data_IF_969876159263
#
_entry.id   IF_969876159263
#
_cell.length_a   1.000
_cell.length_b   1.000
_cell.length_c   1.000
_cell.angle_alpha   90.00
_cell.angle_beta   90.00
_cell.angle_gamma   90.00
#
_symmetry.space_group_name_H-M   'P 1'
#
loop_
_entity.id
_entity.type
_entity.pdbx_description
1 polymer ?
#
# COMPACT_ATOMS: atom_id res chain seq x y z
N UNK A 1 0.53 12.31 13.46
CA UNK A 1 0.81 10.79 13.69
C UNK A 1 2.59 10.92 12.94
N UNK A 2 3.34 10.72 13.75
CA UNK A 2 4.63 10.84 13.01
C UNK A 2 5.50 9.25 12.91
N UNK A 3 5.40 9.55 11.52
CA UNK A 3 5.77 8.62 10.47
C UNK A 3 7.67 8.41 10.69
N UNK A 4 8.00 7.52 11.60
CA UNK A 4 9.99 7.47 11.17
C UNK A 4 9.83 6.64 9.96
N UNK A 5 10.64 7.16 9.21
CA UNK A 5 10.92 6.86 7.91
C UNK A 5 11.69 5.19 7.62
N UNK A 6 11.49 4.32 8.29
CA UNK A 6 12.01 3.06 7.37
C UNK A 6 11.06 1.67 7.92
N UNK A 7 9.47 1.88 7.84
CA UNK A 7 8.80 1.12 7.98
C UNK A 7 7.75 0.87 6.13
N UNK A 8 8.75 -0.54 5.61
CA UNK A 8 8.03 -1.08 4.04
C UNK A 8 6.54 -1.21 4.66
N UNK A 9 5.99 -0.85 3.80
CA UNK A 9 4.40 -0.99 3.72
C UNK A 9 3.71 -0.95 2.67
N UNK A 10 2.43 -2.12 2.22
CA UNK A 10 1.12 -1.68 1.87
C UNK A 10 0.51 -1.18 2.27
N UNK A 11 -0.63 -0.84 1.85
CA UNK A 11 -1.92 0.35 2.37
C UNK A 11 -2.80 -1.22 2.59
N UNK A 12 -3.37 -0.95 3.96
CA UNK A 12 -4.52 -2.14 3.96
C UNK A 12 -5.45 -2.01 3.45
N UNK A 13 -6.24 -1.20 2.95
CA UNK A 13 -7.39 -0.67 2.27
C UNK A 13 -7.32 -0.75 0.71
N UNK A 14 -8.65 -0.15 0.35
CA UNK A 14 -9.21 -0.13 -1.21
C UNK A 14 -8.12 0.69 -1.75
N UNK A 15 -8.05 1.61 -1.31
CA UNK A 15 -7.65 3.15 -1.77
C UNK A 15 -6.48 3.85 -1.28
N UNK A 16 -5.62 4.29 -1.54
CA UNK A 16 -4.69 5.80 -0.72
C UNK A 16 -5.43 6.56 -1.73
N UNK A 17 -5.42 7.73 -1.18
CA UNK A 17 -5.37 8.88 -2.06
C UNK A 17 -4.18 9.87 -0.79
N UNK A 18 -2.91 9.98 -1.98
CA UNK A 18 -1.82 10.64 -1.66
C UNK A 18 -1.93 11.92 -1.63
N UNK A 19 -1.92 13.45 -1.21
CA UNK A 19 -1.60 14.88 -1.24
C UNK A 19 -0.41 14.88 -0.87
N UNK A 20 0.92 15.68 -1.85
CA UNK A 20 2.19 15.66 -1.78
C UNK A 20 2.17 17.34 -1.82
N UNK A 21 2.72 17.97 -1.22
CA UNK A 21 3.08 19.69 -1.12
C UNK A 21 3.86 19.60 -2.27
N UNK A 22 5.24 19.58 -2.16
CA UNK A 22 6.33 19.90 -2.63
C UNK A 22 7.97 19.28 -2.69
N UNK A 23 7.88 18.93 -1.45
CA UNK A 23 9.02 18.02 -1.19
C UNK A 23 8.91 16.38 -1.72
N UNK A 24 9.77 15.44 -2.47
CA UNK A 24 9.26 14.14 -2.29
C UNK A 24 9.60 13.42 -1.90
N UNK A 25 10.44 11.93 -1.90
CA UNK A 25 10.88 10.71 -0.87
C UNK A 25 9.98 10.07 -0.63
N UNK A 26 9.10 9.80 -1.63
CA UNK A 26 8.44 8.59 -2.07
C UNK A 26 8.78 7.52 -3.01
N UNK A 27 9.17 6.39 -2.76
CA UNK A 27 9.28 5.20 -3.56
C UNK A 27 8.68 4.18 -3.18
N UNK A 28 8.40 3.18 -4.73
CA UNK A 28 7.91 2.16 -4.91
C UNK A 28 8.95 0.78 -5.24
N UNK A 29 8.25 -0.04 -4.63
CA UNK A 29 9.35 -1.46 -4.80
C UNK A 29 8.88 -1.36 -6.04
N UNK A 30 9.28 -1.68 -7.21
CA UNK A 30 9.23 -2.81 -8.82
C UNK A 30 9.25 -4.25 -8.64
N UNK A 31 8.45 -4.35 -9.68
CA UNK A 31 8.35 -6.16 -9.87
C UNK A 31 9.86 -6.96 -9.87
N UNK A 32 11.19 -5.86 -9.85
CA UNK A 32 12.50 -6.47 -10.21
C UNK A 32 13.03 -6.18 -8.98
N UNK A 33 12.83 -5.64 -7.84
CA UNK A 33 13.56 -5.18 -6.39
C UNK A 33 14.12 -4.13 -6.56
N UNK A 34 13.58 -3.15 -7.27
CA UNK A 34 14.64 -1.86 -6.91
C UNK A 34 13.51 -0.77 -6.99
N UNK A 35 13.96 0.23 -6.83
CA UNK A 35 12.93 1.23 -5.55
C UNK A 35 12.50 2.55 -7.19
N UNK A 36 11.83 2.99 -7.19
CA UNK A 36 11.35 3.69 -8.35
C UNK A 36 10.92 5.12 -7.24
N UNK A 37 10.95 6.41 -7.94
CA UNK A 37 10.66 7.09 -6.93
C UNK A 37 9.11 7.78 -7.73
N UNK A 38 8.27 8.01 -7.01
CA UNK A 38 7.24 8.54 -7.21
C UNK A 38 7.36 10.59 -6.77
N UNK A 39 7.34 10.48 -8.26
CA UNK A 39 7.49 12.47 -8.21
C UNK A 39 6.45 12.63 -7.89
N UNK A 40 6.62 14.26 -7.15
CA UNK A 40 5.59 15.08 -7.10
C UNK A 40 5.23 16.05 -8.03
N UNK A 41 3.98 15.63 -8.41
CA UNK A 41 3.89 16.31 -9.88
C UNK A 41 2.68 17.53 -9.26
N UNK A 42 2.52 18.79 -9.61
CA UNK A 42 1.99 20.01 -9.45
C UNK A 42 0.40 19.39 -9.36
N UNK A 43 -0.36 19.90 -9.15
CA UNK A 43 -1.86 19.89 -9.05
C UNK A 43 -2.44 18.41 -9.18
N UNK A 44 -1.68 17.80 -8.93
CA UNK A 44 -2.10 16.45 -9.02
C UNK A 44 -2.41 15.19 -7.69
N UNK A 45 -2.96 14.44 -7.86
CA UNK A 45 -2.80 13.59 -6.54
C UNK A 45 -2.26 12.09 -6.95
N UNK A 46 -1.27 10.95 -5.92
CA UNK A 46 -1.34 9.74 -6.26
C UNK A 46 -2.57 9.52 -5.41
N UNK A 47 -2.24 7.84 -6.20
CA UNK A 47 -3.63 7.21 -6.10
C UNK A 47 -2.87 6.02 -6.02
N UNK A 48 -2.90 4.97 -4.61
CA UNK A 48 -2.33 3.88 -5.04
C UNK A 48 -3.24 2.74 -4.62
N UNK A 49 -2.94 1.59 -5.23
CA UNK A 49 -4.38 0.43 -4.87
C UNK A 49 -3.28 -0.05 -3.10
N UNK A 50 -4.74 -0.94 -2.72
CA UNK A 50 -4.20 -1.18 -1.42
C UNK A 50 -4.48 -2.83 -1.55
N UNK A 51 -4.57 -3.33 -0.52
CA UNK A 51 -4.27 -4.75 0.10
C UNK A 51 -5.92 -5.55 -0.37
N UNK A 52 -7.00 -4.74 -0.03
CA UNK A 52 -8.55 -5.20 0.10
C UNK A 52 -8.86 -5.31 -1.46
N UNK A 53 -8.75 -3.74 -2.48
CA UNK A 53 -8.68 -4.20 -3.87
C UNK A 53 -7.66 -5.46 -4.56
N UNK A 54 -6.69 -5.45 -4.01
CA UNK A 54 -5.71 -6.71 -4.70
C UNK A 54 -6.35 -8.25 -4.29
N UNK A 55 -7.07 -8.37 -3.20
CA UNK A 55 -8.10 -9.30 -3.04
C UNK A 55 -9.02 -9.46 -4.19
N UNK A 56 -9.98 -8.68 -3.61
CA UNK A 56 -10.68 -8.43 -4.59
C UNK A 56 -11.19 -8.49 -6.41
N UNK A 57 -9.96 -8.11 -6.52
CA UNK A 57 -9.45 -8.37 -8.15
C UNK A 57 -8.55 -9.69 -7.87
N UNK A 58 -8.17 -10.54 -7.33
CA UNK A 58 -7.50 -11.72 -7.70
C UNK A 58 -5.70 -11.06 -8.22
N UNK A 59 -5.33 -10.26 -7.39
CA UNK A 59 -4.21 -9.72 -8.09
C UNK A 59 -4.06 -8.86 -9.16
N UNK A 60 -5.49 -8.60 -10.09
CA UNK A 60 -5.21 -7.84 -11.20
C UNK A 60 -4.36 -6.91 -11.08
N UNK A 61 -5.27 -6.13 -9.62
CA UNK A 61 -4.19 -4.83 -9.64
C UNK A 61 -3.63 -5.45 -8.20
N UNK A 62 -2.36 -4.50 -8.22
CA UNK A 62 -1.35 -4.68 -7.53
C UNK A 62 -1.10 -3.88 -6.09
N UNK A 63 -1.46 -4.28 -4.76
CA UNK A 63 -1.12 -3.18 -3.62
C UNK A 63 0.70 -3.33 -3.74
N UNK A 64 1.12 -2.46 -4.11
CA UNK A 64 2.24 -1.85 -3.98
C UNK A 64 2.86 -1.86 -2.77
N UNK A 65 4.54 -2.19 -2.87
CA UNK A 65 4.94 -2.11 -1.22
C UNK A 65 5.87 -0.27 -2.02
N UNK A 66 5.45 0.56 -0.53
CA UNK A 66 6.23 1.74 -0.96
C UNK A 66 6.86 2.39 0.09
N UNK A 67 7.69 3.11 0.69
CA UNK A 67 8.69 3.82 1.65
C UNK A 67 8.68 5.35 1.15
N UNK A 68 8.90 6.14 2.16
CA UNK A 68 9.30 7.50 2.58
C UNK A 68 11.11 7.39 2.63
N UNK A 69 11.87 7.66 2.10
CA UNK A 69 13.38 8.32 2.37
C UNK A 69 13.04 9.63 2.75
N UNK A 70 14.24 9.64 3.57
CA UNK A 70 14.69 10.88 3.87
C UNK A 70 15.85 11.30 2.79
N UNK A 71 15.14 12.32 1.61
CA UNK A 71 16.60 12.74 0.96
C UNK A 71 18.07 13.61 1.43
N UNK A 72 18.83 13.45 1.53
CA UNK A 72 20.00 14.10 2.12
C UNK A 72 20.52 15.18 0.63
N UNK A 73 21.35 16.09 0.59
CA UNK A 73 21.74 16.88 -0.44
C UNK A 73 22.87 16.24 -0.96
N UNK A 74 23.32 15.03 -0.35
CA UNK A 74 24.51 14.49 -1.04
C UNK A 74 24.25 13.76 -1.72
N UNK A 75 22.97 12.89 -2.04
CA UNK A 75 22.62 11.60 -2.75
C UNK A 75 21.82 12.28 -4.14
N UNK A 76 20.87 13.23 -4.30
CA UNK A 76 20.08 13.91 -4.61
C UNK A 76 20.28 14.66 -5.79
N UNK A 77 20.31 14.71 -6.65
CA UNK A 77 20.60 15.72 -7.55
C UNK A 77 19.31 17.23 -7.94
N UNK A 78 18.81 17.10 -6.89
CA UNK A 78 17.77 17.90 -6.36
C UNK A 78 17.94 19.04 -5.49
N UNK A 79 17.82 20.16 -6.53
CA UNK A 79 18.33 21.89 -5.85
C UNK A 79 17.39 22.25 -4.41
N UNK A 80 16.50 21.43 -5.18
CA UNK A 80 15.12 21.98 -4.11
C UNK A 80 15.28 21.32 -2.78
N UNK A 81 15.66 20.26 -2.50
CA UNK A 81 16.21 20.13 -0.86
C UNK A 81 17.03 20.74 0.22
N UNK A 82 16.60 21.20 0.80
CA UNK A 82 17.54 21.72 1.92
C UNK A 82 17.23 21.05 2.51
N UNK A 83 18.25 20.30 3.79
CA UNK A 83 18.32 19.93 4.88
C UNK A 83 16.96 20.09 6.28
N UNK A 84 16.93 21.76 5.79
CA UNK A 84 15.78 22.04 6.95
C UNK A 84 14.52 22.40 6.39
N UNK A 85 14.22 21.58 5.19
CA UNK A 85 12.42 21.65 4.75
C UNK A 85 11.55 20.43 5.11
N UNK A 86 10.58 21.06 5.71
CA UNK A 86 9.63 19.68 6.38
C UNK A 86 8.97 19.45 5.55
N UNK A 87 8.85 18.09 5.15
CA UNK A 87 7.77 17.37 4.54
C UNK A 87 6.82 17.51 4.72
N UNK A 88 5.35 17.90 4.06
CA UNK A 88 4.14 17.81 4.19
C UNK A 88 3.36 16.65 3.19
N UNK A 89 3.17 15.68 4.00
CA UNK A 89 1.82 14.84 2.96
C UNK A 89 0.64 14.68 4.23
N UNK A 90 -0.62 14.33 3.18
CA UNK A 90 -1.84 14.13 3.47
C UNK A 90 -2.17 13.18 2.95
N UNK A 91 -2.25 11.59 3.74
CA UNK A 91 -2.74 10.33 3.14
C UNK A 91 -4.65 10.00 3.47
N UNK A 92 -5.14 9.67 2.66
CA UNK A 92 -6.47 9.55 2.43
C UNK A 92 -7.12 8.15 2.68
N UNK A 93 -7.30 7.52 3.72
CA UNK A 93 -7.19 5.96 3.14
C UNK A 93 -8.38 5.64 3.01
N UNK A 94 -8.73 4.73 1.74
CA UNK A 94 -10.47 4.13 1.48
C UNK A 94 -10.27 2.88 2.33
N UNK A 95 -11.43 2.52 2.89
CA UNK A 95 -11.31 1.53 3.13
C UNK A 95 -12.90 0.97 3.48
N UNK A 96 -13.04 -0.62 3.13
CA UNK A 96 -14.68 -0.90 3.09
C UNK A 96 -15.01 -1.09 4.22
N UNK A 97 -16.28 -1.56 5.24
CA UNK A 97 -17.00 -1.18 6.05
C UNK A 97 -16.42 -2.83 6.76
N UNK A 98 -16.06 -2.69 7.83
CA UNK A 98 -15.95 -3.85 8.71
C UNK A 98 -16.31 -5.21 8.49
N UNK A 99 -17.41 -5.72 8.12
CA UNK A 99 -18.24 -6.66 7.61
C UNK A 99 -18.01 -7.16 6.17
N UNK A 100 -17.52 -6.20 5.34
CA UNK A 100 -17.82 -6.87 4.12
C UNK A 100 -16.30 -8.12 4.14
N UNK A 101 -16.60 -8.92 2.98
CA UNK A 101 -15.79 -9.93 2.79
C UNK A 101 -14.81 -9.80 1.78
N UNK A 102 -13.64 -10.15 1.60
CA UNK A 102 -12.45 -10.31 1.43
C UNK A 102 -12.49 -11.71 -0.12
N UNK A 103 -13.70 -11.58 -0.79
CA UNK A 103 -13.71 -12.52 -1.75
C UNK A 103 -13.87 -12.07 -3.11
N UNK A 104 -13.19 -12.40 -4.26
CA UNK A 104 -13.12 -11.98 -5.33
C UNK A 104 -14.47 -11.68 -6.28
N UNK A 105 -14.58 -10.99 -6.78
CA UNK A 105 -15.71 -9.57 -6.90
C UNK A 105 -16.07 -10.27 -8.23
N UNK A 106 -17.19 -10.78 -8.89
CA UNK A 106 -18.14 -11.18 -9.44
C UNK A 106 -17.34 -10.95 -11.06
N UNK A 107 -16.46 -11.23 -11.98
CA UNK A 107 -15.91 -11.03 -13.49
C UNK A 107 -15.59 -11.60 -14.03
N UNK A 108 -15.22 -11.58 -15.12
CA UNK A 108 -14.86 -13.13 -16.65
C UNK A 108 -13.79 -12.60 -16.82
N UNK A 109 -13.18 -11.47 -16.28
CA UNK A 109 -11.97 -11.42 -16.66
C UNK A 109 -11.38 -12.19 -15.01
N UNK A 110 -11.29 -11.73 -14.03
CA UNK A 110 -11.04 -12.15 -13.18
C UNK A 110 -11.56 -13.99 -12.41
N UNK A 111 -12.63 -14.91 -13.42
CA UNK A 111 -12.45 -15.80 -13.41
C UNK A 111 -11.62 -16.42 -13.95
N UNK A 112 -11.31 -16.28 -15.47
CA UNK A 112 -10.03 -16.73 -16.05
C UNK A 112 -8.64 -16.50 -15.79
N UNK A 113 -8.06 -15.43 -14.57
CA UNK A 113 -6.86 -15.36 -13.66
C UNK A 113 -6.70 -16.59 -13.21
N UNK A 114 -5.48 -17.10 -13.71
CA UNK A 114 -4.77 -18.35 -12.52
C UNK A 114 -4.50 -17.78 -11.04
N UNK A 115 -4.87 -18.86 -10.41
CA UNK A 115 -4.99 -18.72 -8.96
C UNK A 115 -3.23 -18.70 -8.78
N UNK A 116 -3.23 -16.97 -8.55
CA UNK A 116 -2.10 -16.19 -8.20
C UNK A 116 -2.32 -16.57 -6.55
N UNK A 117 -1.76 -17.93 -6.21
CA UNK A 117 -1.44 -18.63 -5.06
C UNK A 117 -0.98 -17.34 -3.66
N UNK A 118 -0.02 -16.47 -4.35
CA UNK A 118 0.44 -15.27 -3.62
C UNK A 118 -0.29 -14.08 -2.75
N UNK A 119 -1.57 -13.99 -3.71
CA UNK A 119 -2.20 -13.14 -3.33
C UNK A 119 -2.73 -13.56 -1.82
N UNK A 120 -2.96 -14.56 -1.16
CA UNK A 120 -3.33 -15.36 -0.19
C UNK A 120 -1.94 -15.68 0.76
N UNK A 121 -0.81 -15.49 0.44
CA UNK A 121 0.21 -14.98 1.06
C UNK A 121 0.15 -14.59 2.21
N UNK A 122 0.01 -13.18 1.92
CA UNK A 122 -0.12 -11.78 2.03
C UNK A 122 -1.20 -11.88 3.41
N UNK A 123 -2.12 -12.49 3.47
CA UNK A 123 -3.11 -12.66 4.42
C UNK A 123 -2.78 -13.43 5.81
N UNK A 124 -1.73 -14.21 5.59
CA UNK A 124 -1.58 -15.10 5.99
C UNK A 124 -2.62 -16.66 5.96
N UNK A 125 -3.12 -16.30 5.07
CA UNK A 125 -4.09 -17.36 4.35
C UNK A 125 -3.64 -18.35 4.12
N UNK A 126 -3.64 -19.65 5.65
CA UNK A 126 -3.02 -21.07 4.73
C UNK A 126 -3.86 -21.58 4.05
N UNK A 127 -4.09 -21.26 2.68
CA UNK A 127 -4.92 -23.01 2.34
C UNK A 127 -5.00 -23.83 3.07
N UNK A 128 -6.00 -24.33 3.75
CA UNK A 128 -6.41 -25.47 4.59
C UNK A 128 -7.47 -25.07 5.67
N UNK A 129 -8.04 -23.98 5.71
CA UNK A 129 -9.02 -23.87 6.75
C UNK A 129 -10.64 -23.68 6.14
N UNK A 130 -10.74 -24.99 5.48
CA UNK A 130 -12.08 -25.08 4.69
C UNK A 130 -13.06 -23.90 5.10
N UNK A 131 -13.35 -22.40 4.08
CA UNK A 131 -13.97 -21.74 4.09
C UNK A 131 -14.56 -20.50 4.44
N UNK A 132 -13.93 -20.09 5.35
CA UNK A 132 -14.11 -18.67 6.14
C UNK A 132 -13.72 -17.91 5.42
N UNK A 133 -14.18 -16.55 4.67
CA UNK A 133 -14.13 -15.06 4.11
C UNK A 133 -13.62 -14.39 5.18
N UNK A 134 -12.64 -13.85 5.44
CA UNK A 134 -12.31 -13.04 6.37
C UNK A 134 -12.71 -11.59 5.76
N UNK A 135 -12.67 -10.91 6.52
CA UNK A 135 -13.47 -9.38 6.50
C UNK A 135 -12.52 -8.50 6.41
N UNK A 136 -13.32 -7.16 5.62
CA UNK A 136 -12.54 -6.05 5.57
C UNK A 136 -11.85 -5.67 7.37
N UNK A 137 -12.36 -5.77 8.11
CA UNK A 137 -12.18 -5.59 9.51
C UNK A 137 -11.35 -6.31 10.27
N UNK A 138 -11.56 -7.65 9.92
CA UNK A 138 -10.42 -8.36 10.63
C UNK A 138 -8.85 -8.48 10.00
N UNK A 139 -9.06 -8.41 8.27
CA UNK A 139 -7.39 -7.92 7.74
C UNK A 139 -6.94 -6.83 8.42
N UNK A 140 -8.09 -5.59 8.85
CA UNK A 140 -7.53 -4.47 9.14
C UNK A 140 -6.59 -4.76 10.59
N UNK A 141 -7.72 -5.00 11.85
CA UNK A 141 -7.16 -5.57 13.07
C UNK A 141 -5.62 -6.16 12.92
N UNK A 142 -5.71 -7.54 12.12
CA UNK A 142 -4.26 -8.00 11.57
C UNK A 142 -3.35 -7.26 11.58
N UNK A 143 -3.23 -6.57 10.38
CA UNK A 143 -2.25 -5.57 9.95
C UNK A 143 -2.23 -4.47 11.33
N UNK A 144 -2.81 -4.18 12.36
CA UNK A 144 -2.42 -3.22 12.78
C UNK A 144 -1.98 -3.96 13.69
N UNK A 145 -2.21 -5.06 14.15
CA UNK A 145 -1.48 -5.82 15.47
C UNK A 145 -0.27 -6.42 14.73
N UNK A 146 -0.16 -6.68 13.40
CA UNK A 146 1.03 -6.84 13.05
C UNK A 146 2.30 -5.82 13.34
N UNK A 147 1.94 -4.51 13.02
CA UNK A 147 2.62 -3.53 12.77
C UNK A 147 2.77 -3.03 14.23
N UNK A 148 2.09 -3.03 15.33
CA UNK A 148 1.99 -2.18 16.41
C UNK A 148 2.01 -2.81 17.08
N UNK A 149 1.99 -4.13 17.84
CA UNK A 149 2.16 -5.09 18.51
C UNK A 149 3.84 -4.71 19.25
N UNK A 150 4.50 -3.97 19.22
CA UNK A 150 5.79 -3.56 19.46
C UNK A 150 5.66 -2.41 19.61
N UNK A 151 4.96 -1.34 20.05
CA UNK A 151 5.15 0.27 20.49
C UNK A 151 4.22 0.34 22.14
#
# INVERSE_FOLDING_TARGET
MIWTSNFLHSDYGSLTVLIQKDIGGLEILSNSSFWIPAPVIPNHVLINIGDLLEFWTKGLFKSTVHRVVARNNKTSGDKNFAPDNDRYSIAYFCHAEDDVGLDPIPSKIIDVLDENTKVWDKVGYKEGAKGKVITSGEHLRYRLDVSYKYC
#
